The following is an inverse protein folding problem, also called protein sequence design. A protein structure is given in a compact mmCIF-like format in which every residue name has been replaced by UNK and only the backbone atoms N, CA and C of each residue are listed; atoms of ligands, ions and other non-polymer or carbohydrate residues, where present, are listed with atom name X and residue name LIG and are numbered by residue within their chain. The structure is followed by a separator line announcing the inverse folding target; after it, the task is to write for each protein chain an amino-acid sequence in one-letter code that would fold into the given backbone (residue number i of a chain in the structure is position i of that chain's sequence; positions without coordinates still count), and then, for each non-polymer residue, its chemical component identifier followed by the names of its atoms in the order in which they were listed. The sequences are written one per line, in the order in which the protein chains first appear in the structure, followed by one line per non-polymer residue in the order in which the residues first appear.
data_IF_487910224298
#
_entry.id   IF_487910224298
#
_cell.length_a   1.000
_cell.length_b   1.000
_cell.length_c   1.000
_cell.angle_alpha   90.00
_cell.angle_beta   90.00
_cell.angle_gamma   90.00
#
_symmetry.space_group_name_H-M   'P 1'
#
loop_
_entity.id
_entity.type
_entity.pdbx_description
1 polymer ?
#
# COMPACT_ATOMS: atom_id res chain seq x y z
N UNK A 1 -16.03 -15.66 7.33
CA UNK A 1 -14.71 -15.35 6.40
C UNK A 1 -14.16 -14.07 7.06
N UNK A 2 -12.83 -13.93 7.32
CA UNK A 2 -12.37 -12.88 7.76
C UNK A 2 -11.03 -12.03 6.55
N UNK A 3 -10.74 -12.86 5.80
CA UNK A 3 -9.89 -12.76 5.17
C UNK A 3 -10.12 -11.91 3.88
N UNK A 4 -11.60 -11.27 3.28
CA UNK A 4 -12.27 -11.22 2.22
C UNK A 4 -12.55 -9.53 2.50
N UNK A 5 -12.29 -8.98 1.50
CA UNK A 5 -12.55 -7.33 1.21
C UNK A 5 -13.19 -7.57 -0.55
N UNK A 6 -14.61 -6.60 -0.61
CA UNK A 6 -15.05 -6.47 -1.50
C UNK A 6 -13.82 -5.14 -2.69
N UNK A 7 -13.70 -5.93 -3.98
CA UNK A 7 -13.16 -4.95 -4.89
C UNK A 7 -13.65 -5.32 -6.50
N UNK A 8 -13.36 -4.19 -7.00
CA UNK A 8 -13.80 -4.23 -8.49
C UNK A 8 -13.23 -5.38 -9.40
N UNK A 9 -13.79 -5.99 -9.99
CA UNK A 9 -12.91 -7.18 -11.34
C UNK A 9 -11.52 -6.37 -12.13
N UNK A 10 -11.55 -4.97 -11.89
CA UNK A 10 -11.00 -4.43 -12.76
C UNK A 10 -9.70 -3.95 -12.11
N UNK A 11 -9.86 -3.66 -10.61
CA UNK A 11 -8.54 -3.32 -9.58
C UNK A 11 -7.99 -4.89 -9.18
N UNK A 12 -8.99 -5.78 -9.19
CA UNK A 12 -8.44 -7.34 -8.78
C UNK A 12 -7.61 -7.60 -9.30
N UNK A 13 -7.44 -7.08 -11.35
CA UNK A 13 -6.16 -7.34 -11.83
C UNK A 13 -4.89 -6.89 -11.38
N UNK A 14 -5.09 -5.01 -10.93
CA UNK A 14 -3.77 -4.73 -10.31
C UNK A 14 -3.69 -5.64 -9.04
N UNK A 15 -4.28 -6.01 -8.33
CA UNK A 15 -4.28 -6.65 -6.97
C UNK A 15 -3.48 -8.30 -6.69
N UNK A 16 -3.80 -8.55 -7.83
CA UNK A 16 -3.06 -10.14 -8.21
C UNK A 16 -1.80 -9.51 -8.64
N UNK A 17 -1.45 -9.03 -9.74
CA UNK A 17 -0.54 -9.08 -10.58
C UNK A 17 0.59 -8.33 -9.34
N UNK A 18 0.31 -7.63 -8.14
CA UNK A 18 0.92 -6.94 -7.08
C UNK A 18 1.48 -8.16 -6.17
N UNK A 19 0.37 -9.06 -5.77
CA UNK A 19 0.56 -9.90 -5.11
C UNK A 19 1.52 -11.15 -5.93
N UNK A 20 1.22 -11.62 -6.66
CA UNK A 20 1.28 -12.53 -7.47
C UNK A 20 3.07 -12.32 -7.94
N UNK A 21 3.18 -11.41 -8.63
CA UNK A 21 4.64 -11.15 -9.48
C UNK A 21 5.42 -10.01 -8.71
N UNK A 22 4.34 -8.67 -7.96
CA UNK A 22 5.55 -7.67 -7.94
C UNK A 22 5.88 -8.23 -6.20
N UNK A 23 5.29 -8.98 -5.58
CA UNK A 23 5.76 -9.25 -3.96
C UNK A 23 6.71 -10.11 -4.10
N UNK A 24 7.07 -10.95 -5.20
CA UNK A 24 7.72 -11.85 -5.18
C UNK A 24 9.08 -11.28 -5.63
N UNK A 25 8.78 -10.21 -6.22
CA UNK A 25 10.24 -9.84 -7.04
C UNK A 25 11.10 -8.68 -5.86
N UNK A 26 9.97 -8.19 -4.83
CA UNK A 26 10.39 -7.26 -4.20
C UNK A 26 11.34 -8.14 -2.81
N UNK A 27 10.69 -9.27 -2.70
CA UNK A 27 11.10 -10.20 -1.70
C UNK A 27 12.50 -10.28 -1.88
N UNK A 28 12.40 -11.09 -3.42
CA UNK A 28 13.83 -11.19 -3.94
C UNK A 28 15.10 -10.24 -3.80
N UNK A 29 14.99 -9.17 -4.57
CA UNK A 29 15.64 -7.73 -4.52
C UNK A 29 16.06 -7.14 -2.91
N UNK A 30 14.87 -7.24 -2.14
CA UNK A 30 15.30 -7.09 -0.83
C UNK A 30 15.57 -8.05 0.25
N UNK A 31 16.10 -9.30 -0.24
CA UNK A 31 16.37 -10.83 0.74
C UNK A 31 14.98 -11.08 1.44
N UNK A 32 13.88 -10.27 2.29
CA UNK A 32 13.16 -10.17 2.50
C UNK A 32 12.37 -9.16 3.22
N UNK A 33 10.70 -8.88 3.03
CA UNK A 33 10.31 -7.82 3.19
C UNK A 33 9.14 -7.92 4.45
N UNK A 34 8.39 -7.29 4.82
CA UNK A 34 7.39 -7.02 5.94
C UNK A 34 6.04 -6.57 4.86
N UNK A 35 5.30 -7.16 4.92
CA UNK A 35 3.83 -6.34 3.95
C UNK A 35 2.73 -6.18 4.75
N UNK A 36 1.94 -5.10 4.75
CA UNK A 36 0.86 -4.74 5.32
C UNK A 36 -0.11 -4.18 4.15
N UNK A 37 -1.20 -4.90 4.28
CA UNK A 37 -2.20 -4.38 3.29
C UNK A 37 -4.02 -4.13 3.94
N UNK A 38 -4.37 -3.07 3.56
CA UNK A 38 -5.75 -3.10 3.85
C UNK A 38 -6.85 -1.97 2.82
N UNK A 39 -7.99 -2.06 3.51
CA UNK A 39 -8.71 -1.03 3.03
C UNK A 39 -8.20 0.21 3.38
N UNK A 40 -8.59 1.63 2.72
CA UNK A 40 -8.52 2.72 3.12
C UNK A 40 -10.41 3.89 2.77
N UNK A 41 -11.18 4.23 3.88
CA UNK A 41 -11.95 5.33 3.21
C UNK A 41 -11.91 6.62 3.28
N UNK A 42 -12.07 7.43 2.28
CA UNK A 42 -11.76 8.54 2.15
C UNK A 42 -13.11 9.25 1.07
N UNK A 43 -14.12 9.21 1.34
CA UNK A 43 -15.09 9.22 0.16
C UNK A 43 -15.18 10.96 0.60
N UNK A 44 -14.84 11.92 0.97
CA UNK A 44 -15.13 13.11 1.17
C UNK A 44 -13.28 13.77 0.36
N UNK A 45 -12.63 12.93 0.28
CA UNK A 45 -11.58 13.60 -0.13
C UNK A 45 -10.49 14.21 0.58
N UNK A 46 -10.57 14.25 1.99
CA UNK A 46 -9.63 15.42 2.53
C UNK A 46 -8.51 14.47 3.32
N UNK A 47 -8.09 13.38 2.94
CA UNK A 47 -7.16 12.32 3.58
C UNK A 47 -7.04 11.48 4.85
N UNK A 48 -7.92 11.86 5.21
CA UNK A 48 -8.17 11.26 6.57
C UNK A 48 -9.44 10.09 6.51
N UNK A 49 -9.13 9.47 7.59
CA UNK A 49 -10.12 8.52 7.49
C UNK A 49 -11.53 8.80 7.65
N UNK A 50 -12.57 7.86 7.06
CA UNK A 50 -13.91 8.13 7.33
C UNK A 50 -14.52 7.72 8.36
N UNK A 51 -15.76 8.56 9.36
CA UNK A 51 -16.53 7.94 10.00
C UNK A 51 -17.77 7.16 9.55
N UNK A 52 -17.98 5.66 9.89
CA UNK A 52 -19.56 5.31 9.55
C UNK A 52 -20.37 5.79 8.81
N UNK A 53 -20.54 7.32 9.23
CA UNK A 53 -21.52 8.51 8.49
C UNK A 53 -20.81 8.75 6.93
N UNK A 54 -19.55 9.05 6.72
CA UNK A 54 -19.46 9.67 5.64
C UNK A 54 -18.90 8.29 4.50
N UNK A 55 -19.01 7.09 4.75
CA UNK A 55 -18.93 5.81 3.78
C UNK A 55 -20.45 5.90 2.75
N UNK A 56 -20.33 5.80 2.02
CA UNK A 56 -21.32 6.46 0.91
C UNK A 56 -21.82 4.81 0.17
N UNK A 57 -20.76 4.19 0.12
CA UNK A 57 -20.75 3.14 -1.16
C UNK A 57 -21.10 1.56 -0.46
N UNK A 58 -21.70 0.69 -0.45
CA UNK A 58 -21.77 -0.56 -0.07
C UNK A 58 -21.98 -1.71 -0.83
N UNK A 59 -21.49 -2.97 -0.86
CA UNK A 59 -22.12 -4.24 -1.41
C UNK A 59 -23.55 -4.36 -1.94
N UNK A 60 -24.42 -4.43 -2.70
CA UNK A 60 -25.14 -4.70 -3.06
C UNK A 60 -26.42 -5.54 -2.22
N UNK A 61 -27.05 -4.44 -1.23
CA UNK A 61 -28.23 -6.28 -0.90
C UNK A 61 -27.49 -6.55 0.95
N UNK A 62 -25.85 -5.74 0.99
CA UNK A 62 -25.07 -5.56 2.46
C UNK A 62 -24.96 -4.37 2.89
N UNK A 63 -24.43 -5.06 4.18
CA UNK A 63 -23.70 -3.36 4.88
C UNK A 63 -22.46 -3.84 4.68
N UNK A 64 -21.81 -4.17 4.07
CA UNK A 64 -20.05 -4.48 3.23
C UNK A 64 -19.84 -3.06 2.85
N UNK A 65 -18.88 -2.29 3.80
CA UNK A 65 -18.73 -0.56 2.86
C UNK A 65 -17.57 -1.23 1.84
N UNK A 66 -17.41 -0.38 0.89
CA UNK A 66 -16.81 -0.21 -0.84
C UNK A 66 -15.47 0.32 0.10
N UNK A 67 -14.26 0.37 0.15
CA UNK A 67 -13.17 1.04 0.24
C UNK A 67 -13.03 1.50 -0.93
N UNK A 68 -12.39 3.00 -0.63
CA UNK A 68 -11.72 4.40 -1.96
C UNK A 68 -10.76 3.82 -2.38
N UNK A 69 -10.04 2.98 -1.18
CA UNK A 69 -8.57 3.06 -1.82
C UNK A 69 -8.07 1.37 -1.02
N UNK A 70 -7.00 1.01 -1.32
CA UNK A 70 -6.40 -0.03 -0.88
C UNK A 70 -4.64 0.70 -0.63
N UNK A 71 -4.23 0.14 0.46
CA UNK A 71 -2.72 0.44 0.92
C UNK A 71 -2.33 -0.63 1.05
N UNK A 72 -1.19 -0.78 0.02
CA UNK A 72 0.12 -1.38 0.66
C UNK A 72 1.30 -1.06 1.23
N UNK A 73 1.98 -1.27 2.53
CA UNK A 73 3.08 -1.28 3.03
C UNK A 73 4.28 -2.15 2.85
N UNK A 74 5.00 -1.82 2.38
CA UNK A 74 6.24 -3.14 2.25
C UNK A 74 7.57 -2.01 3.27
N UNK A 75 8.32 -3.07 3.93
CA UNK A 75 9.54 -2.18 5.03
C UNK A 75 10.54 -3.79 4.76
N UNK A 76 11.66 -3.32 4.61
CA UNK A 76 12.94 -4.33 5.03
C UNK A 76 13.81 -3.48 5.70
N UNK A 77 14.92 -4.53 5.34
CA UNK A 77 16.40 -3.55 6.27
C UNK A 77 17.16 -2.90 5.23
N UNK A 78 17.44 -1.42 5.50
CA UNK A 78 18.35 -0.57 4.61
C UNK A 78 19.95 -1.77 3.98
N UNK A 79 20.19 -2.33 5.04
CA UNK A 79 21.35 -2.37 5.15
C UNK A 79 22.43 -3.63 5.24
N UNK A 80 21.49 -4.81 5.61
CA UNK A 80 22.10 -6.22 6.40
C UNK A 80 21.35 -6.60 5.56
N UNK A 81 21.87 -7.82 5.42
CA UNK A 81 21.22 -9.15 4.61
C UNK A 81 20.42 -9.77 5.40
N UNK A 82 20.36 -9.07 6.50
CA UNK A 82 19.03 -9.97 7.77
C UNK A 82 17.89 -10.02 7.55
N UNK A 83 17.37 -10.72 7.86
CA UNK A 83 15.84 -10.96 7.19
C UNK A 83 14.82 -9.20 8.38
N UNK A 84 13.77 -8.56 7.66
CA UNK A 84 13.28 -7.53 8.65
C UNK A 84 12.92 -7.94 9.76
N UNK A 85 12.70 -9.20 10.33
CA UNK A 85 12.44 -9.63 11.80
C UNK A 85 13.69 -9.44 12.99
N UNK A 86 14.92 -9.57 11.90
CA UNK A 86 16.07 -9.44 12.88
C UNK A 86 17.17 -8.15 13.06
N UNK A 87 15.92 -7.42 12.04
CA UNK A 87 16.64 -6.14 11.52
C UNK A 87 16.91 -5.14 12.61
N UNK A 88 18.34 -4.96 12.67
CA UNK A 88 18.94 -3.59 14.15
C UNK A 88 19.21 -2.27 13.72
N UNK A 89 19.41 -2.53 11.91
CA UNK A 89 19.80 -1.34 11.11
C UNK A 89 18.47 -0.91 11.03
N UNK A 90 19.00 0.56 10.12
CA UNK A 90 17.84 1.40 9.61
C UNK A 90 17.11 0.86 8.84
N UNK A 91 15.27 0.89 8.91
CA UNK A 91 14.39 0.43 8.18
C UNK A 91 14.18 1.17 6.73
N UNK A 92 13.96 0.59 6.14
CA UNK A 92 13.30 1.14 4.72
C UNK A 92 11.97 0.97 4.59
N UNK A 93 11.06 1.75 3.75
CA UNK A 93 9.85 1.09 4.00
C UNK A 93 9.20 1.98 2.65
N UNK A 94 7.96 1.47 1.87
CA UNK A 94 7.49 1.71 0.61
C UNK A 94 6.19 1.50 0.51
N UNK A 95 5.07 2.58 0.73
CA UNK A 95 3.50 2.30 0.49
C UNK A 95 2.73 2.84 -0.48
N UNK A 96 1.64 2.59 -0.84
CA UNK A 96 0.83 2.49 -1.59
C UNK A 96 0.07 2.87 -1.87
N UNK A 97 -0.89 3.89 -1.74
CA UNK A 97 -2.46 4.13 -1.69
C UNK A 97 -2.90 4.06 -3.30
N UNK A 98 -3.97 2.99 -3.46
CA UNK A 98 -3.95 2.32 -4.81
C UNK A 98 -5.66 2.93 -4.53
N UNK A 99 -6.07 4.09 -5.58
CA UNK A 99 -7.83 4.11 -5.93
C UNK A 99 -8.47 2.83 -6.14
N UNK A 100 -9.23 2.50 -5.64
CA UNK A 100 -10.17 1.29 -6.19
C UNK A 100 -11.26 1.54 -7.04
N UNK A 101 -10.95 1.84 -8.10
CA UNK A 101 -11.78 2.21 -9.51
C UNK A 101 -12.43 0.57 -9.96
N UNK A 102 -13.62 0.85 -10.91
CA UNK A 102 -14.49 -0.19 -11.49
C UNK A 102 -13.67 -0.12 -12.80
N UNK A 103 -12.61 1.07 -12.91
CA UNK A 103 -12.06 0.79 -14.25
C UNK A 103 -10.61 0.95 -14.43
N UNK A 104 -9.70 0.56 -15.30
CA UNK A 104 -8.06 0.81 -14.93
C UNK A 104 -8.11 2.03 -16.20
N UNK A 105 -8.88 3.19 -16.31
CA UNK A 105 -8.56 3.76 -17.48
C UNK A 105 -7.43 5.09 -17.56
N UNK A 106 -7.22 5.25 -16.21
CA UNK A 106 -5.63 5.84 -15.71
C UNK A 106 -4.62 5.35 -16.13
N UNK A 107 -4.40 4.03 -16.53
CA UNK A 107 -3.70 3.51 -17.17
C UNK A 107 -3.88 3.51 -18.95
N UNK A 108 -3.24 4.39 -19.88
CA UNK A 108 -3.73 4.16 -21.33
C UNK A 108 -3.69 3.00 -21.84
N UNK A 109 -2.54 1.91 -21.14
CA UNK A 109 -1.93 0.85 -21.83
C UNK A 109 -2.77 -0.22 -21.02
N UNK A 110 -3.99 -0.12 -20.09
CA UNK A 110 -4.89 -1.06 -19.43
C UNK A 110 -5.31 -2.30 -20.28
N UNK A 111 -5.56 -1.84 -21.74
CA UNK A 111 -5.83 -3.16 -22.38
C UNK A 111 -4.51 -3.90 -22.55
N UNK A 112 -3.28 -3.98 -22.41
CA UNK A 112 -2.15 -4.54 -22.47
C UNK A 112 -1.89 -5.37 -21.13
N UNK A 113 -1.45 -6.77 -21.48
CA UNK A 113 -0.76 -7.52 -20.24
C UNK A 113 -0.56 -6.47 -19.11
N UNK A 114 -0.39 -7.13 -17.75
CA UNK A 114 -0.77 -6.25 -16.06
C UNK A 114 0.67 -5.74 -16.13
N UNK A 115 1.63 -6.26 -16.66
CA UNK A 115 3.60 -6.38 -16.45
C UNK A 115 3.97 -5.27 -17.69
N UNK A 116 2.98 -4.44 -18.24
CA UNK A 116 3.49 -3.46 -19.09
C UNK A 116 2.68 -2.01 -18.49
N UNK A 117 2.30 -2.43 -17.40
CA UNK A 117 1.21 -0.77 -16.52
C UNK A 117 0.95 -1.04 -15.56
N UNK A 118 0.94 -1.93 -14.62
CA UNK A 118 0.85 -2.26 -12.66
C UNK A 118 1.60 -1.72 -12.63
N UNK A 119 3.45 -1.57 -12.62
CA UNK A 119 4.13 -1.48 -11.90
C UNK A 119 4.20 -0.11 -11.55
N UNK A 120 4.04 0.28 -12.79
CA UNK A 120 4.27 2.07 -13.12
C UNK A 120 3.06 2.62 -12.77
N UNK A 121 1.73 2.23 -12.28
CA UNK A 121 0.54 2.69 -11.94
C UNK A 121 0.75 2.85 -10.17
N UNK A 122 1.44 1.63 -10.06
CA UNK A 122 1.27 1.50 -8.28
C UNK A 122 2.78 2.57 -7.91
N UNK A 123 3.54 2.97 -8.72
CA UNK A 123 4.45 3.70 -8.70
C UNK A 123 3.91 5.05 -8.55
N UNK A 124 3.24 5.49 -8.98
CA UNK A 124 2.42 6.27 -9.71
C UNK A 124 1.60 6.97 -8.43
N UNK A 125 1.37 5.92 -7.42
CA UNK A 125 0.31 6.07 -6.56
C UNK A 125 1.38 6.06 -5.25
N UNK A 126 2.55 6.36 -5.11
CA UNK A 126 3.53 6.01 -3.98
C UNK A 126 2.96 6.73 -3.24
N UNK A 127 3.35 6.73 -1.94
CA UNK A 127 2.60 7.44 -0.58
C UNK A 127 3.86 7.48 0.59
N UNK A 128 3.79 8.46 1.64
CA UNK A 128 4.41 8.25 2.74
C UNK A 128 3.92 7.41 3.44
N UNK A 129 4.05 6.37 4.29
CA UNK A 129 3.43 6.28 5.57
C UNK A 129 2.94 6.42 6.03
N UNK A 130 3.03 8.13 6.78
CA UNK A 130 2.32 8.84 7.49
C UNK A 130 1.25 9.37 6.40
N UNK A 131 0.89 8.98 5.36
CA UNK A 131 -0.39 9.42 4.27
C UNK A 131 -0.75 8.56 4.68
N UNK A 132 -0.98 6.81 4.59
CA UNK A 132 -1.46 5.92 5.18
C UNK A 132 -1.77 5.94 6.64
N UNK A 133 -1.17 6.30 7.38
CA UNK A 133 -1.48 6.58 8.76
C UNK A 133 -3.01 7.56 9.02
N UNK A 134 -3.04 8.65 8.42
CA UNK A 134 -4.17 9.80 8.15
C UNK A 134 -4.95 9.06 7.85
N UNK A 135 -4.80 8.64 6.56
CA UNK A 135 -5.95 8.06 5.67
C UNK A 135 -6.90 6.24 6.17
N UNK A 136 -6.33 5.92 7.34
CA UNK A 136 -6.36 4.67 7.51
C UNK A 136 -6.77 4.70 9.65
N UNK A 137 -6.03 6.16 9.93
CA UNK A 137 -6.35 5.91 11.32
C UNK A 137 -5.34 4.93 11.95
N UNK A 138 -4.42 4.36 11.31
CA UNK A 138 -3.28 3.19 11.94
C UNK A 138 -2.14 3.94 12.66
N UNK A 139 -1.14 3.48 13.40
CA UNK A 139 0.02 3.59 13.62
C UNK A 139 1.00 2.81 13.54
N UNK A 140 2.17 2.89 12.55
CA UNK A 140 3.10 1.60 12.08
C UNK A 140 4.09 2.14 12.98
N UNK A 141 5.10 1.07 13.30
CA UNK A 141 6.07 0.16 14.30
C UNK A 141 5.88 0.55 15.85
N UNK A 142 4.78 1.27 16.38
CA UNK A 142 4.69 1.33 17.55
C UNK A 142 5.66 0.42 18.73
N UNK A 143 6.25 -0.78 18.17
CA UNK A 143 6.62 -1.76 19.17
C UNK A 143 7.53 -2.25 18.59
N UNK A 144 8.53 -1.39 17.87
CA UNK A 144 10.04 -1.68 17.29
C UNK A 144 10.84 -1.58 18.58
N UNK A 145 10.34 -1.07 19.82
CA UNK A 145 12.05 -0.52 21.05
C UNK A 145 12.54 0.82 19.81
N UNK A 146 12.77 0.68 19.03
CA UNK A 146 13.07 2.21 18.13
C UNK A 146 12.93 3.87 18.81
N UNK A 147 14.42 4.40 18.71
CA UNK A 147 13.65 5.92 18.88
C UNK A 147 12.91 6.71 17.76
N UNK A 148 11.58 7.25 19.11
CA UNK A 148 10.28 7.89 17.95
C UNK A 148 11.33 8.62 16.91
N UNK A 149 12.45 9.44 16.92
CA UNK A 149 12.59 10.42 15.66
C UNK A 149 12.99 9.40 14.59
N UNK A 150 13.66 8.05 14.89
CA UNK A 150 14.16 6.97 13.48
C UNK A 150 12.96 7.02 13.02
N UNK A 151 11.72 6.41 13.94
CA UNK A 151 10.31 6.10 13.51
C UNK A 151 9.65 7.24 12.66
N UNK A 152 9.58 8.55 13.10
CA UNK A 152 9.04 9.66 12.56
C UNK A 152 10.24 10.00 11.11
N UNK A 153 11.71 9.48 11.25
CA UNK A 153 11.90 9.76 9.39
C UNK A 153 11.71 9.07 8.83
N UNK A 154 11.42 7.60 9.61
CA UNK A 154 10.72 6.36 8.26
C UNK A 154 9.58 7.08 7.73
N UNK A 155 8.92 7.74 8.29
CA UNK A 155 7.36 7.80 8.53
C UNK A 155 6.90 9.06 7.42
N UNK A 156 8.06 9.89 7.49
CA UNK A 156 7.96 10.73 6.58
C UNK A 156 8.92 10.96 5.72
N UNK A 157 9.78 9.71 5.17
CA UNK A 157 10.69 10.04 4.04
C UNK A 157 9.76 10.04 2.51
N UNK A 158 9.84 11.59 1.81
CA UNK A 158 9.02 11.70 0.79
C UNK A 158 9.75 10.24 -0.03
N UNK A 159 8.87 9.73 -0.38
CA UNK A 159 9.69 8.39 -1.48
C UNK A 159 10.31 9.34 -3.27
N UNK A 160 10.94 10.56 -3.41
CA UNK A 160 11.03 10.85 -4.49
C UNK A 160 12.93 10.34 -4.22
N UNK A 161 13.04 9.96 -3.61
CA UNK A 161 14.56 9.15 -3.43
C UNK A 161 14.63 8.18 -3.87
N UNK A 162 13.51 7.00 -3.95
CA UNK A 162 13.84 5.65 -4.28
C UNK A 162 13.79 5.49 -6.43
N UNK A 163 14.91 5.31 -6.93
CA UNK A 163 14.90 5.31 -8.24
C UNK A 163 14.35 4.19 -8.22
N UNK A 164 13.33 3.78 -9.51
CA UNK A 164 13.13 2.47 -9.52
C UNK A 164 14.50 2.23 -10.79
N UNK A 165 15.18 1.21 -9.92
CA UNK A 165 16.51 0.24 -10.40
C UNK A 165 15.18 -0.63 -11.42
N UNK A 166 15.14 -0.09 -13.07
CA UNK A 166 15.33 -0.80 -14.08
C UNK A 166 16.05 -2.42 -14.18
#
# INVERSE_FOLDING_TARGET
MSNVVPMYPEFKKIWDYFHNTLLKKYAYIYNSINVVTGPAFDYNYDGQYDTPEQIQQFVSGTNISIPTHYFAVLTSCKFNEQPVSECAGELQSVSFLLPHLSHNSESCKSTEAESQWVEDLMWFHQARLRDVEWITGLDFYQESDRPIPELLKVKTRPTAAIHRKL
#
